data_IF_881898140098
#
_entry.id   IF_881898140098
#
_cell.length_a   1.000
_cell.length_b   1.000
_cell.length_c   1.000
_cell.angle_alpha   90.00
_cell.angle_beta   90.00
_cell.angle_gamma   90.00
#
_symmetry.space_group_name_H-M   'P 1'
#
loop_
_entity.id
_entity.type
_entity.pdbx_description
1 polymer ?
#
# COMPACT_ATOMS: atom_id res chain seq x y z
N UNK A 1 3.33 6.33 -22.38
CA UNK A 1 3.48 4.80 -22.34
C UNK A 1 2.70 4.16 -21.06
N UNK A 2 2.08 3.20 -21.60
CA UNK A 2 1.30 2.25 -20.13
C UNK A 2 2.23 1.95 -19.47
N UNK A 3 1.93 2.34 -18.10
CA UNK A 3 3.63 1.28 -17.32
C UNK A 3 2.72 0.31 -17.00
N UNK A 4 3.44 -0.69 -17.31
CA UNK A 4 3.47 -2.53 -16.94
C UNK A 4 1.97 -3.15 -16.13
N UNK A 5 2.00 -3.72 -16.00
CA UNK A 5 1.44 -4.66 -15.20
C UNK A 5 1.54 -4.15 -13.73
N UNK A 6 1.21 -4.18 -12.46
CA UNK A 6 1.59 -3.61 -11.44
C UNK A 6 2.04 -4.80 -10.88
N UNK A 7 2.56 -4.74 -9.49
CA UNK A 7 2.72 -5.91 -8.38
C UNK A 7 1.63 -6.87 -7.69
N UNK A 8 1.96 -7.84 -8.13
CA UNK A 8 1.40 -9.09 -7.46
C UNK A 8 0.73 -8.57 -5.73
N UNK A 9 -0.24 -9.10 -5.23
CA UNK A 9 -0.67 -9.03 -4.16
C UNK A 9 0.75 -9.53 -2.68
N UNK A 10 1.08 -9.17 -1.65
CA UNK A 10 1.85 -9.59 -1.37
C UNK A 10 0.38 -9.98 0.30
N UNK A 11 0.64 -11.36 0.28
CA UNK A 11 -0.83 -11.62 1.57
C UNK A 11 -0.67 -13.22 1.83
N UNK A 12 -1.28 -13.21 2.96
CA UNK A 12 -1.42 -14.16 3.69
C UNK A 12 -2.33 -15.03 4.05
N UNK A 13 -2.83 -16.53 4.41
CA UNK A 13 -3.94 -16.56 4.47
C UNK A 13 -4.79 -16.09 5.86
N UNK A 14 -3.75 -15.68 6.84
CA UNK A 14 -4.44 -15.20 7.86
C UNK A 14 -4.60 -13.66 8.02
N UNK A 15 -4.34 -13.11 6.77
CA UNK A 15 -4.73 -11.45 6.76
C UNK A 15 -5.45 -11.10 7.12
N UNK A 16 -5.26 -9.84 7.95
CA UNK A 16 -6.34 -8.99 8.90
C UNK A 16 -6.14 -7.59 8.34
N UNK A 17 -5.20 -7.38 7.83
CA UNK A 17 -5.05 -5.77 7.60
C UNK A 17 -4.38 -5.65 6.45
N UNK A 18 -5.04 -4.83 5.39
CA UNK A 18 -4.70 -4.80 3.93
C UNK A 18 -4.29 -3.06 3.62
N UNK A 19 -3.14 -3.19 3.35
CA UNK A 19 -2.65 -1.94 3.17
C UNK A 19 -2.75 -1.74 1.45
N UNK A 20 -3.19 -0.43 1.20
CA UNK A 20 -3.29 -0.45 -0.39
C UNK A 20 -2.43 0.76 -0.86
N UNK A 21 -1.91 0.76 -1.55
CA UNK A 21 -1.07 1.93 -2.12
C UNK A 21 -2.16 2.45 -3.50
N UNK A 22 -1.78 3.42 -4.12
CA UNK A 22 -2.26 3.67 -5.19
C UNK A 22 -1.96 3.17 -6.52
N UNK A 23 -0.75 2.98 -6.62
CA UNK A 23 0.08 2.34 -7.96
C UNK A 23 1.37 2.16 -7.11
N UNK A 24 2.32 1.00 -7.67
CA UNK A 24 3.50 1.49 -7.81
C UNK A 24 4.38 2.23 -8.24
N UNK A 25 5.50 2.64 -7.56
CA UNK A 25 6.15 4.06 -8.43
C UNK A 25 7.92 2.72 -9.50
N UNK A 26 8.02 3.69 -10.23
CA UNK A 26 8.96 3.01 -11.39
C UNK A 26 9.83 1.95 -10.57
N UNK A 27 10.48 2.90 -9.45
CA UNK A 27 11.58 1.90 -9.04
C UNK A 27 11.18 0.78 -8.50
N UNK A 28 9.94 0.62 -7.59
CA UNK A 28 9.16 -0.26 -7.02
C UNK A 28 8.20 -1.35 -8.32
N UNK A 29 8.66 -0.94 -9.54
CA UNK A 29 7.97 -1.69 -10.78
C UNK A 29 9.23 -2.60 -11.00
N UNK A 30 10.39 -1.64 -11.12
CA UNK A 30 11.67 -1.84 -11.62
C UNK A 30 12.21 -3.45 -10.40
N UNK A 31 12.10 -2.95 -9.29
CA UNK A 31 12.99 -4.17 -8.55
C UNK A 31 11.69 -5.15 -8.33
N UNK A 32 10.59 -5.20 -8.67
CA UNK A 32 9.51 -6.38 -8.17
C UNK A 32 9.03 -6.13 -6.75
N UNK A 33 9.43 -4.95 -5.89
CA UNK A 33 9.15 -4.84 -4.57
C UNK A 33 8.20 -3.60 -4.16
N UNK A 34 7.69 -3.69 -3.53
CA UNK A 34 6.64 -2.95 -2.70
C UNK A 34 7.31 -1.48 -1.95
N UNK A 35 7.19 -0.61 -2.51
CA UNK A 35 8.01 0.98 -1.73
C UNK A 35 9.77 0.29 -1.96
N UNK A 36 10.23 0.20 -3.15
CA UNK A 36 11.69 -0.04 -3.35
C UNK A 36 12.31 1.47 -3.31
N UNK A 37 11.51 2.42 -3.72
CA UNK A 37 11.93 3.84 -3.90
C UNK A 37 13.04 4.28 -2.11
N UNK A 38 14.10 4.54 -2.12
CA UNK A 38 14.60 4.53 -0.29
C UNK A 38 14.25 5.85 -0.09
N UNK A 39 13.34 7.21 -1.11
CA UNK A 39 13.11 8.27 -0.44
C UNK A 39 11.70 7.88 0.40
N UNK A 40 10.83 6.93 -0.04
CA UNK A 40 9.42 6.66 0.39
C UNK A 40 9.58 5.68 2.25
N UNK A 41 8.90 6.30 3.04
CA UNK A 41 9.21 6.26 4.67
C UNK A 41 8.15 4.93 4.86
N UNK A 42 7.73 3.90 4.05
CA UNK A 42 7.07 3.34 4.36
C UNK A 42 7.33 2.37 5.67
N UNK A 43 8.81 1.43 4.78
CA UNK A 43 9.52 0.68 5.94
C UNK A 43 10.45 1.07 6.41
N UNK A 44 10.32 2.48 6.90
CA UNK A 44 10.97 3.20 8.17
C UNK A 44 9.63 3.16 9.20
N UNK A 45 8.45 3.16 8.73
CA UNK A 45 7.57 3.74 9.48
C UNK A 45 6.93 1.87 9.79
N UNK A 46 7.09 1.00 9.36
CA UNK A 46 6.85 -0.66 9.38
C UNK A 46 8.10 -0.91 10.34
N UNK A 47 9.02 -0.35 10.43
CA UNK A 47 10.18 -0.40 11.96
C UNK A 47 9.40 -0.20 12.87
N UNK A 48 9.22 1.56 12.47
CA UNK A 48 8.49 1.90 14.03
C UNK A 48 7.70 1.21 14.61
N UNK A 49 6.78 0.60 13.95
CA UNK A 49 5.79 0.92 14.27
C UNK A 49 5.46 -1.18 14.99
N UNK A 50 5.93 -2.13 14.05
CA UNK A 50 6.34 -3.47 13.96
C UNK A 50 7.67 -3.83 14.82
N UNK A 51 8.47 -3.13 15.42
CA UNK A 51 10.11 -3.34 15.20
C UNK A 51 10.76 -4.21 14.07
N UNK A 52 10.71 -4.36 12.65
CA UNK A 52 11.13 -4.75 11.98
C UNK A 52 11.95 -4.09 11.66
N UNK A 53 13.31 -4.43 11.54
CA UNK A 53 14.75 -3.61 11.25
C UNK A 53 14.28 -3.29 9.86
N UNK A 54 14.71 -2.02 9.16
CA UNK A 54 14.92 -1.57 7.73
C UNK A 54 16.17 -1.96 7.13
N UNK A 55 16.89 -2.66 7.83
CA UNK A 55 18.43 -3.53 7.34
C UNK A 55 18.02 -4.54 6.71
N UNK A 56 17.33 -5.12 7.24
CA UNK A 56 16.86 -6.87 6.98
C UNK A 56 16.58 -6.68 4.89
N UNK A 57 16.51 -7.94 4.39
CA UNK A 57 16.38 -8.11 3.43
C UNK A 57 14.71 -7.96 3.15
N UNK A 58 14.58 -7.58 1.40
CA UNK A 58 13.10 -7.06 1.30
C UNK A 58 12.53 -8.42 1.71
N UNK A 59 12.65 -9.75 1.43
CA UNK A 59 12.19 -11.05 1.34
C UNK A 59 11.76 -11.42 2.74
N UNK A 60 12.70 -11.21 3.52
CA UNK A 60 12.52 -11.21 4.93
C UNK A 60 11.58 -10.11 5.71
N UNK A 61 11.32 -8.61 5.65
CA UNK A 61 10.58 -8.09 5.90
C UNK A 61 9.05 -7.99 5.65
N UNK A 62 8.89 -8.71 4.32
CA UNK A 62 7.84 -8.86 3.94
C UNK A 62 6.88 -10.23 4.21
N UNK A 63 7.90 -11.24 4.82
CA UNK A 63 7.95 -12.38 5.33
C UNK A 63 7.13 -12.16 7.19
N UNK A 64 8.14 -10.86 7.75
CA UNK A 64 7.43 -11.00 9.06
C UNK A 64 6.45 -9.35 9.10
N UNK A 65 6.02 -8.65 7.99
CA UNK A 65 4.82 -8.19 7.88
C UNK A 65 3.50 -9.17 8.07
N UNK A 66 3.40 -9.97 7.23
CA UNK A 66 3.11 -11.11 6.65
C UNK A 66 2.28 -11.99 7.98
N UNK A 67 3.56 -12.32 8.70
CA UNK A 67 3.19 -12.84 9.93
C UNK A 67 2.48 -12.19 10.89
N UNK A 68 2.50 -11.03 10.46
CA UNK A 68 1.27 -9.65 11.62
C UNK A 68 0.32 -9.90 10.96
N UNK A 69 -0.16 -9.88 10.02
CA UNK A 69 -1.59 -10.60 9.53
C UNK A 69 -1.41 -9.05 8.29
N UNK A 70 -0.57 -8.52 7.87
CA UNK A 70 -0.77 -7.04 7.46
C UNK A 70 0.17 -7.47 5.90
N UNK A 71 -1.06 -7.41 4.92
CA UNK A 71 -0.82 -7.88 3.68
C UNK A 71 -0.96 -6.48 2.53
N UNK A 72 -0.29 -6.52 1.67
CA UNK A 72 0.56 -5.48 0.82
C UNK A 72 0.09 -5.48 -0.64
N UNK A 73 -0.97 -4.32 -0.81
CA UNK A 73 -1.22 -4.13 -2.44
C UNK A 73 -1.45 -2.48 -2.90
N UNK A 74 -2.32 -2.51 -4.31
CA UNK A 74 -2.64 -1.57 -4.67
C UNK A 74 -3.87 -1.26 -5.29
N UNK A 75 -4.13 -0.24 -5.34
CA UNK A 75 -5.82 0.27 -6.00
C UNK A 75 -5.95 -0.32 -7.42
N UNK A 76 -4.27 0.20 -7.95
CA UNK A 76 -4.96 0.24 -9.48
C UNK A 76 -3.41 -0.65 -9.88
N UNK A 77 -4.23 -1.79 -11.31
CA UNK A 77 -3.43 -2.69 -12.02
C UNK A 77 -2.56 -1.70 -12.96
N UNK A 78 -3.29 -0.91 -13.82
CA UNK A 78 -2.38 -0.52 -14.67
C UNK A 78 -2.53 1.10 -14.41
N UNK A 79 -1.92 1.99 -14.85
CA UNK A 79 -2.05 3.44 -15.14
C UNK A 79 -1.39 4.72 -16.77
N UNK A 80 -1.73 5.26 -17.05
CA UNK A 80 -1.13 5.97 -17.69
C UNK A 80 -0.31 7.13 -16.45
N UNK A 81 1.23 7.31 -16.81
CA UNK A 81 1.76 8.39 -16.09
C UNK A 81 2.93 8.83 -16.73
N UNK A 82 2.33 10.01 -17.17
CA UNK A 82 3.14 11.46 -17.58
C UNK A 82 4.73 11.73 -17.61
N UNK A 83 5.72 11.85 -18.05
CA UNK A 83 7.07 12.10 -17.92
C UNK A 83 7.13 13.19 -17.22
N UNK A 84 6.03 13.83 -16.58
CA UNK A 84 6.26 15.76 -15.90
C UNK A 84 5.95 15.42 -14.36
N UNK A 85 6.75 16.37 -13.86
CA UNK A 85 6.85 16.71 -12.70
C UNK A 85 5.42 16.31 -11.81
N UNK A 86 4.13 16.71 -12.73
CA UNK A 86 2.98 16.85 -12.33
C UNK A 86 2.53 15.10 -12.36
N UNK A 87 2.73 14.00 -11.54
CA UNK A 87 2.35 12.47 -11.41
C UNK A 87 1.46 12.60 -11.24
N UNK A 88 0.55 13.07 -12.20
CA UNK A 88 -1.27 12.10 -12.55
C UNK A 88 -1.38 11.20 -13.26
N UNK A 89 -2.12 10.60 -12.50
CA UNK A 89 -2.47 9.00 -12.54
C UNK A 89 -3.79 9.77 -13.70
N UNK A 90 -3.58 9.04 -15.17
CA UNK A 90 -4.62 9.25 -16.04
C UNK A 90 -4.67 7.56 -16.85
N UNK A 91 -6.18 7.59 -17.16
CA UNK A 91 -7.04 5.91 -17.48
C UNK A 91 -6.91 5.04 -16.27
N UNK A 92 -6.51 4.98 -14.89
CA UNK A 92 -6.70 4.09 -13.93
C UNK A 92 -7.62 2.72 -14.36
N UNK A 93 -7.08 1.39 -13.99
CA UNK A 93 -7.97 0.49 -14.05
C UNK A 93 -7.58 -0.19 -12.90
N UNK A 94 -8.24 -0.64 -12.31
CA UNK A 94 -8.80 -0.78 -10.86
C UNK A 94 -7.71 -2.20 -11.09
N UNK A 95 -7.20 -2.99 -9.90
CA UNK A 95 -7.24 -4.35 -9.01
C UNK A 95 -8.37 -4.99 -8.75
N UNK A 96 -8.71 -6.52 -9.13
CA UNK A 96 -9.78 -6.90 -8.45
C UNK A 96 -9.76 -7.02 -7.19
N UNK A 97 -10.05 -6.52 -6.31
CA UNK A 97 -10.14 -6.04 -5.18
C UNK A 97 -11.49 -6.76 -4.31
N UNK A 98 -12.53 -6.81 -5.30
CA UNK A 98 -12.97 -7.67 -4.72
C UNK A 98 -13.25 -9.44 -4.61
N UNK A 99 -12.47 -10.07 -5.86
CA UNK A 99 -11.67 -11.27 -5.51
C UNK A 99 -10.83 -11.36 -4.08
N UNK A 100 -9.48 -10.53 -4.41
CA UNK A 100 -9.24 -10.90 -2.96
C UNK A 100 -9.87 -10.71 -1.62
N UNK A 101 -11.11 -9.30 -1.19
CA UNK A 101 -11.97 -9.91 -0.20
C UNK A 101 -12.15 -11.67 -0.16
N UNK A 102 -13.06 -11.97 -1.34
CA UNK A 102 -13.66 -12.96 -1.22
C UNK A 102 -12.54 -13.88 -0.82
N UNK A 103 -11.38 -14.14 -1.64
CA UNK A 103 -10.21 -15.20 -1.25
C UNK A 103 -9.81 -14.76 0.04
N UNK A 104 -9.72 -13.77 1.32
CA UNK A 104 -9.17 -13.76 2.20
C UNK A 104 -10.54 -12.78 3.39
N UNK A 105 -11.24 -13.63 3.73
CA UNK A 105 -12.60 -13.69 4.27
C UNK A 105 -11.98 -12.93 5.71
N UNK A 106 -10.90 -13.24 6.02
CA UNK A 106 -10.19 -12.66 7.43
C UNK A 106 -9.94 -10.81 7.76
N UNK A 107 -9.68 -10.41 6.02
CA UNK A 107 -9.67 -8.86 6.04
C UNK A 107 -10.94 -8.22 6.72
N UNK A 108 -10.13 -7.52 8.03
CA UNK A 108 -11.48 -6.63 9.14
C UNK A 108 -11.33 -5.22 8.53
N UNK A 109 -10.02 -5.03 7.70
CA UNK A 109 -9.60 -3.73 7.72
C UNK A 109 -8.37 -2.87 6.41
N UNK A 110 -9.40 -2.24 5.72
CA UNK A 110 -8.08 -1.39 5.14
C UNK A 110 -7.69 -0.49 5.18
N UNK A 111 -6.57 -0.17 4.86
CA UNK A 111 -5.82 1.35 4.95
C UNK A 111 -5.33 1.78 3.86
N UNK A 112 -5.90 3.00 3.70
CA UNK A 112 -5.80 3.51 2.10
C UNK A 112 -4.38 4.19 2.11
N UNK A 113 -3.27 3.73 1.59
CA UNK A 113 -2.02 4.43 1.74
C UNK A 113 -2.22 6.02 0.73
N UNK A 114 -2.74 7.10 1.16
CA UNK A 114 -2.26 8.09 0.35
C UNK A 114 -4.14 9.09 -0.12
N UNK A 115 -3.99 9.66 -0.91
CA UNK A 115 -5.30 10.62 -1.32
C UNK A 115 -5.68 9.47 -2.45
N UNK A 116 -4.76 9.37 -3.61
CA UNK A 116 -4.85 8.65 -4.36
C UNK A 116 -5.59 7.60 -4.77
N UNK A 117 -4.81 6.69 -3.51
CA UNK A 117 -5.39 5.07 -3.19
C UNK A 117 -7.18 5.43 -2.49
N UNK A 118 -7.02 6.25 -1.64
CA UNK A 118 -8.22 6.74 -0.99
C UNK A 118 -10.04 7.30 -2.35
N UNK A 119 -9.44 7.86 -3.06
CA UNK A 119 -10.00 8.39 -4.31
C UNK A 119 -10.54 7.13 -5.46
N UNK A 120 -9.17 6.36 -5.41
CA UNK A 120 -10.02 4.98 -6.63
C UNK A 120 -10.53 4.17 -5.79
N UNK A 121 -10.06 3.88 -4.49
CA UNK A 121 -11.44 2.84 -3.74
C UNK A 121 -12.85 3.51 -3.77
N UNK A 122 -12.61 4.49 -3.32
CA UNK A 122 -13.91 5.18 -3.35
C UNK A 122 -15.17 5.09 -4.95
N UNK A 123 -13.94 5.22 -5.74
CA UNK A 123 -14.31 5.34 -6.92
C UNK A 123 -15.13 3.76 -7.36
N UNK A 124 -13.95 3.12 -7.91
CA UNK A 124 -14.55 1.81 -8.19
C UNK A 124 -14.62 0.88 -7.75
N UNK A 125 -14.51 0.73 -6.41
CA UNK A 125 -15.26 -0.38 -4.81
C UNK A 125 -16.29 0.47 -3.74
N UNK A 126 -17.12 1.19 -4.29
CA UNK A 126 -18.50 1.74 -3.68
C UNK A 126 -19.16 0.98 -2.50
N UNK A 127 -19.25 -0.48 -3.19
CA UNK A 127 -19.85 -1.23 -2.79
C UNK A 127 -19.30 -2.12 -1.51
N UNK A 128 -17.89 -1.96 -1.71
CA UNK A 128 -17.36 -3.24 -0.61
C UNK A 128 -17.60 -2.48 0.86
N UNK A 129 -17.96 -3.21 1.61
CA UNK A 129 -18.80 -3.16 3.23
C UNK A 129 -17.66 -3.16 4.12
N UNK A 130 -16.14 -3.73 3.91
CA UNK A 130 -15.09 -3.59 5.12
C UNK A 130 -14.35 -2.45 5.54
N UNK A 131 -14.57 -2.43 6.73
CA UNK A 131 -14.09 -1.13 7.55
C UNK A 131 -12.65 -0.40 6.43
N UNK A 132 -12.80 1.02 6.37
CA UNK A 132 -11.49 1.54 5.40
C UNK A 132 -11.01 2.54 6.49
N UNK A 133 -9.70 2.89 6.31
CA UNK A 133 -9.08 4.10 6.88
C UNK A 133 -8.06 4.57 6.33
N UNK A 134 -8.27 6.06 6.72
CA UNK A 134 -6.94 6.44 5.50
C UNK A 134 -5.28 6.65 6.35
N UNK A 135 -4.76 6.14 5.76
CA UNK A 135 -3.16 6.66 6.02
C UNK A 135 -2.65 8.04 5.25
N UNK A 136 -1.92 8.82 6.03
CA UNK A 136 -1.08 9.79 5.04
C UNK A 136 0.12 9.11 4.13
N UNK A 137 -0.12 9.88 2.82
CA UNK A 137 1.19 8.91 2.09
C UNK A 137 2.34 8.94 2.68
N UNK A 138 2.94 7.54 2.32
CA UNK A 138 4.40 7.27 2.76
C UNK A 138 5.48 7.77 1.90
N UNK A 139 5.08 8.21 0.73
CA UNK A 139 5.50 8.71 -0.78
C UNK A 139 6.57 9.54 -0.02
N UNK A 140 7.38 10.10 -0.65
CA UNK A 140 8.41 11.44 -0.58
C UNK A 140 7.59 12.63 -0.83
N UNK A 141 6.35 12.45 -1.52
CA UNK A 141 5.81 13.77 -1.81
C UNK A 141 4.92 14.44 -0.74
N UNK A 142 4.89 15.71 -0.36
CA UNK A 142 4.76 16.33 0.73
C UNK A 142 5.64 15.78 2.11
N UNK A 143 6.33 17.70 2.51
CA UNK A 143 7.23 17.67 3.58
C UNK A 143 6.57 17.63 4.62
N UNK A 144 5.81 16.51 5.00
CA UNK A 144 5.65 15.73 6.42
C UNK A 144 6.78 15.11 6.49
N UNK A 145 6.90 15.35 8.22
CA UNK A 145 8.37 14.55 8.72
C UNK A 145 7.76 13.38 9.25
N UNK A 146 8.73 12.51 9.39
CA UNK A 146 8.14 10.99 9.35
C UNK A 146 7.85 10.72 10.49
N UNK A 147 7.61 11.55 11.81
CA UNK A 147 7.36 10.79 13.10
C UNK A 147 5.90 11.25 13.37
N UNK A 148 5.10 12.39 12.56
CA UNK A 148 3.96 12.63 11.95
C UNK A 148 3.24 11.68 11.66
N UNK A 149 3.95 11.28 10.58
CA UNK A 149 3.23 10.03 9.88
C UNK A 149 3.45 8.29 10.49
N UNK A 150 4.51 7.99 11.65
CA UNK A 150 4.60 7.33 12.15
C UNK A 150 3.00 7.59 13.48
N UNK A 151 2.90 8.59 13.61
CA UNK A 151 1.83 9.24 14.89
C UNK A 151 0.13 8.58 14.30
N UNK A 152 0.06 9.20 12.28
CA UNK A 152 -1.13 8.68 11.75
C UNK A 152 -0.90 7.22 11.54
N UNK A 153 -0.12 6.71 11.37
CA UNK A 153 -0.10 5.11 11.30
C UNK A 153 0.04 4.23 12.21
N UNK A 154 0.00 4.66 13.86
CA UNK A 154 -0.01 3.50 15.07
C UNK A 154 -1.73 3.06 15.12
N UNK A 155 -2.31 3.69 14.40
CA UNK A 155 -3.88 3.43 14.33
C UNK A 155 -3.42 1.54 14.02
N UNK A 156 -2.76 1.01 13.16
CA UNK A 156 -2.83 -0.10 13.08
C UNK A 156 -2.80 -1.32 13.95
N UNK A 157 -1.69 -0.49 14.78
CA UNK A 157 -1.91 -1.47 16.39
C UNK A 157 -3.27 -1.69 16.80
N UNK A 158 -3.91 -0.86 17.10
CA UNK A 158 -5.88 -1.11 17.12
C UNK A 158 -6.54 -2.58 16.93
N UNK A 159 -5.78 -3.07 15.81
CA UNK A 159 -6.41 -4.30 14.70
C UNK A 159 -6.09 -5.67 15.12
N UNK A 160 -4.61 -5.22 15.83
CA UNK A 160 -3.47 -6.66 16.10
C UNK A 160 -4.25 -6.95 17.57
#
# INVERSE_FOLDING_TARGET
>A
MRSGCGLSPLISPGCRILILGSYPSVLSLKAGEYYANPRNMFWNIIESIFSIPLTLPYKERTSLILARNVGLWDVYSSCDRERSADIRIKNPEPNDIRWIISQYPTIDVIFLNGREAEKGFKKFFPDISIATRYLPSSSPAHAVRLSEKIEKWNVINEIN
#
